data_IF_606620411951
#
_entry.id   IF_606620411951
#
_cell.length_a   1.000
_cell.length_b   1.000
_cell.length_c   1.000
_cell.angle_alpha   90.00
_cell.angle_beta   90.00
_cell.angle_gamma   90.00
#
_symmetry.space_group_name_H-M   'P 1'
#
loop_
_entity.id
_entity.type
_entity.pdbx_description
1 polymer ?
#
# COMPACT_ATOMS: atom_id res chain seq x y z
N UNK A 1 27.26 -19.43 15.67
CA UNK A 1 26.70 -19.47 14.44
C UNK A 1 25.18 -19.76 14.79
N UNK A 2 24.05 -18.94 14.53
CA UNK A 2 22.78 -19.44 14.37
C UNK A 2 21.91 -20.33 13.37
N UNK A 3 21.68 -21.46 13.88
CA UNK A 3 20.72 -22.24 12.54
C UNK A 3 19.25 -21.84 12.68
N UNK A 4 18.56 -21.64 11.67
CA UNK A 4 17.35 -21.39 12.26
C UNK A 4 16.42 -22.71 11.45
N UNK A 5 15.51 -23.06 12.60
CA UNK A 5 14.84 -23.94 12.47
C UNK A 5 14.07 -24.55 10.80
N UNK A 6 14.48 -25.61 9.86
CA UNK A 6 14.14 -26.08 9.25
C UNK A 6 12.35 -25.79 8.61
N UNK A 7 11.65 -25.57 9.53
CA UNK A 7 10.44 -25.27 9.61
C UNK A 7 10.19 -23.57 9.16
N UNK A 8 11.14 -22.84 9.32
CA UNK A 8 10.43 -21.21 9.00
C UNK A 8 11.66 -21.12 7.52
N UNK A 9 12.16 -22.12 6.74
CA UNK A 9 12.85 -22.08 5.74
C UNK A 9 12.13 -22.45 4.51
N UNK A 10 12.56 -21.45 3.40
CA UNK A 10 11.83 -21.85 2.29
C UNK A 10 12.66 -21.89 1.22
N UNK A 11 12.34 -22.94 0.36
CA UNK A 11 13.79 -23.55 -0.34
C UNK A 11 13.61 -22.62 -1.64
N UNK A 12 14.69 -21.90 -1.55
CA UNK A 12 15.27 -21.11 -2.79
C UNK A 12 15.47 -21.61 -3.78
N UNK A 13 14.81 -21.78 -5.49
CA UNK A 13 15.09 -22.21 -6.35
C UNK A 13 15.56 -21.00 -7.40
N UNK A 14 14.41 -20.17 -8.19
CA UNK A 14 14.79 -18.95 -8.41
C UNK A 14 13.91 -18.02 -7.07
N UNK A 15 14.16 -16.55 -8.07
CA UNK A 15 13.07 -15.46 -6.83
C UNK A 15 11.72 -15.49 -7.15
N UNK A 16 10.73 -16.00 -8.40
CA UNK A 16 10.16 -15.50 -8.69
C UNK A 16 9.06 -16.92 -7.64
N UNK A 17 9.30 -18.23 -7.96
CA UNK A 17 9.14 -19.10 -7.16
C UNK A 17 9.09 -19.29 -5.96
N UNK A 18 10.11 -18.59 -5.62
CA UNK A 18 10.55 -18.41 -3.99
C UNK A 18 9.86 -17.45 -3.21
N UNK A 19 9.36 -16.27 -3.74
CA UNK A 19 8.43 -15.26 -3.63
C UNK A 19 7.04 -15.71 -3.37
N UNK A 20 6.55 -16.57 -4.39
CA UNK A 20 5.47 -17.28 -4.81
C UNK A 20 4.77 -17.89 -3.52
N UNK A 21 5.91 -18.87 -3.21
CA UNK A 21 5.73 -19.89 -2.18
C UNK A 21 5.76 -19.16 -0.64
N UNK A 22 6.61 -18.08 -0.44
CA UNK A 22 6.21 -17.26 0.42
C UNK A 22 5.40 -16.69 0.53
N UNK A 23 4.83 -16.13 -0.24
CA UNK A 23 2.94 -15.30 0.04
C UNK A 23 2.27 -16.59 0.19
N UNK A 24 2.62 -17.94 -0.51
CA UNK A 24 1.34 -18.76 -0.15
C UNK A 24 1.76 -19.61 1.35
N UNK A 25 2.70 -19.14 1.96
CA UNK A 25 2.84 -19.60 3.24
C UNK A 25 2.69 -18.90 3.82
N UNK A 26 2.83 -17.58 3.95
CA UNK A 26 2.29 -16.37 4.47
C UNK A 26 0.72 -15.81 4.67
N UNK A 27 0.49 -16.40 3.45
CA UNK A 27 -1.47 -15.81 2.94
C UNK A 27 -2.05 -17.06 2.00
N UNK A 28 -1.84 -18.23 2.89
CA UNK A 28 -2.76 -19.67 2.28
C UNK A 28 -4.16 -19.48 1.96
N UNK A 29 -5.00 -17.60 2.23
CA UNK A 29 -5.64 -17.83 1.76
C UNK A 29 -6.04 -17.43 -0.19
N UNK A 30 -5.04 -17.16 -0.17
CA UNK A 30 -4.75 -16.89 -1.74
C UNK A 30 -4.67 -17.83 -2.47
N UNK A 31 -4.93 -19.48 -1.81
CA UNK A 31 -4.51 -20.51 -1.99
C UNK A 31 -6.12 -21.62 -2.07
N UNK A 32 -6.87 -21.44 -1.31
CA UNK A 32 -7.68 -21.92 -1.13
C UNK A 32 -8.36 -21.22 -0.17
N UNK A 33 -9.76 -20.56 -0.95
CA UNK A 33 -10.51 -19.53 -0.74
C UNK A 33 -11.62 -20.10 0.28
N UNK A 34 -11.32 -21.29 0.80
CA UNK A 34 -12.14 -21.24 2.26
C UNK A 34 -12.01 -21.00 3.86
N UNK A 35 -10.03 -20.66 3.57
CA UNK A 35 -9.70 -19.85 4.58
C UNK A 35 -10.28 -18.33 4.50
N UNK A 36 -11.26 -18.09 5.11
CA UNK A 36 -11.65 -16.58 5.09
C UNK A 36 -10.24 -15.71 6.07
N UNK A 37 -10.51 -14.36 4.87
CA UNK A 37 -9.53 -13.42 4.81
C UNK A 37 -9.05 -12.71 6.38
N UNK A 38 -9.99 -13.28 7.40
CA UNK A 38 -10.01 -12.60 8.37
C UNK A 38 -8.30 -12.87 9.19
N UNK A 39 -7.98 -13.95 8.62
CA UNK A 39 -6.37 -14.05 9.72
C UNK A 39 -5.41 -13.33 8.99
N UNK A 40 -5.39 -12.55 7.69
CA UNK A 40 -4.35 -12.02 7.65
C UNK A 40 -3.95 -10.45 8.06
N UNK A 41 -4.58 -10.02 8.80
CA UNK A 41 -4.39 -8.69 9.67
C UNK A 41 -2.91 -8.96 10.43
N UNK A 42 -2.75 -10.02 11.25
CA UNK A 42 -1.84 -10.63 11.90
C UNK A 42 -0.51 -10.93 11.18
N UNK A 43 -0.08 -11.03 9.88
CA UNK A 43 0.64 -11.68 9.28
C UNK A 43 1.61 -10.16 8.35
N UNK A 44 2.73 -10.41 7.90
CA UNK A 44 3.40 -9.60 7.73
C UNK A 44 4.74 -10.58 6.74
N UNK A 45 5.15 -9.48 5.33
CA UNK A 45 6.25 -10.20 4.79
C UNK A 45 7.03 -8.86 5.20
N UNK A 46 8.24 -9.20 5.68
CA UNK A 46 9.22 -8.02 6.21
C UNK A 46 10.75 -8.33 5.00
N UNK A 47 11.10 -7.57 4.50
CA UNK A 47 12.47 -7.35 3.64
C UNK A 47 13.26 -6.29 3.93
N UNK A 48 14.76 -6.34 3.77
CA UNK A 48 16.11 -5.91 3.47
C UNK A 48 15.69 -4.56 2.43
N UNK A 49 14.73 -4.29 1.55
CA UNK A 49 15.28 -3.82 0.81
C UNK A 49 13.80 -3.31 -0.04
N UNK A 50 13.55 -2.36 -0.33
CA UNK A 50 12.28 -1.61 -0.76
C UNK A 50 11.80 -2.28 -2.42
N UNK A 51 12.72 -2.61 -2.90
CA UNK A 51 12.27 -3.15 -4.51
C UNK A 51 12.11 -4.62 -4.27
N UNK A 52 12.46 -5.09 -3.28
CA UNK A 52 11.65 -7.01 -3.09
C UNK A 52 10.23 -6.62 -1.92
N UNK A 53 10.13 -4.97 -1.78
CA UNK A 53 8.80 -4.95 -1.13
C UNK A 53 7.58 -4.83 -2.52
N UNK A 54 8.24 -3.71 -3.43
CA UNK A 54 7.24 -3.30 -4.48
C UNK A 54 6.98 -4.62 -5.41
N UNK A 55 8.22 -5.44 -5.36
CA UNK A 55 8.15 -6.57 -6.37
C UNK A 55 6.38 -7.92 -5.96
N UNK A 56 6.69 -7.57 -4.23
CA UNK A 56 6.34 -8.50 -3.25
C UNK A 56 4.73 -8.48 -3.35
N UNK A 57 4.41 -7.24 -3.10
CA UNK A 57 3.24 -6.35 -3.43
C UNK A 57 2.25 -5.99 -4.49
N UNK A 58 3.67 -6.13 -5.55
CA UNK A 58 2.91 -6.41 -6.87
C UNK A 58 2.38 -7.35 -7.10
N UNK A 59 2.92 -8.54 -6.69
CA UNK A 59 2.68 -10.08 -7.01
C UNK A 59 1.37 -10.02 -5.96
N UNK A 60 1.28 -9.54 -4.74
CA UNK A 60 0.50 -9.66 -3.86
C UNK A 60 -1.56 -8.86 -4.30
N UNK A 61 -1.02 -7.86 -4.82
CA UNK A 61 -2.23 -7.15 -5.44
C UNK A 61 -2.68 -7.82 -6.67
N UNK A 62 -2.26 -8.58 -7.56
CA UNK A 62 -2.41 -9.49 -8.76
C UNK A 62 -4.05 -10.73 -8.06
N UNK A 63 -3.65 -11.41 -6.89
CA UNK A 63 -4.03 -12.16 -6.72
C UNK A 63 -5.05 -11.25 -5.66
N UNK A 64 -5.76 -10.30 -5.05
CA UNK A 64 -7.06 -10.26 -5.15
C UNK A 64 -8.02 -10.30 -6.61
N UNK A 65 -9.25 -10.56 -6.05
CA UNK A 65 -10.49 -10.89 -7.56
C UNK A 65 -10.96 -9.91 -7.83
N UNK A 66 -10.68 -8.61 -7.20
CA UNK A 66 -11.79 -7.25 -7.66
C UNK A 66 -10.55 -6.31 -8.53
N UNK A 67 -11.37 -5.63 -8.90
CA UNK A 67 -11.44 -4.54 -9.50
C UNK A 67 -10.11 -3.89 -9.32
N UNK A 68 -9.61 -3.74 -10.32
CA UNK A 68 -8.08 -2.43 -10.00
C UNK A 68 -8.18 -1.52 -10.51
N UNK A 69 -7.86 -0.33 -9.37
CA UNK A 69 -8.04 0.86 -9.65
C UNK A 69 -6.91 1.82 -9.53
N UNK A 70 -6.64 2.78 -10.47
CA UNK A 70 -5.24 2.89 -10.86
C UNK A 70 -4.96 4.65 -10.53
N UNK A 71 -4.72 4.86 -8.94
CA UNK A 71 -4.43 6.61 -8.65
C UNK A 71 -2.78 6.75 -9.49
N UNK A 72 -3.19 8.28 -9.59
CA UNK A 72 -1.86 8.91 -10.11
C UNK A 72 -1.86 10.23 -9.33
N UNK A 73 -0.23 10.22 -9.03
CA UNK A 73 0.20 11.81 -8.22
C UNK A 73 -0.27 13.04 -9.23
N UNK A 74 -0.37 14.11 -8.48
CA UNK A 74 -0.44 15.22 -9.59
C UNK A 74 0.58 16.18 -8.54
N UNK A 75 1.85 16.09 -9.35
CA UNK A 75 2.97 16.57 -9.22
C UNK A 75 3.33 18.04 -9.97
N UNK A 76 3.19 19.26 -9.41
CA UNK A 76 3.53 20.15 -10.30
C UNK A 76 4.77 20.78 -9.24
N UNK A 77 5.30 21.59 -10.50
CA UNK A 77 6.38 22.55 -10.49
C UNK A 77 6.06 23.67 -9.94
N UNK A 78 6.94 24.56 -9.44
CA UNK A 78 6.77 25.99 -8.16
C UNK A 78 6.46 26.49 -9.61
N UNK A 79 7.07 26.94 -10.50
CA UNK A 79 7.14 27.40 -11.89
C UNK A 79 6.56 26.62 -13.13
N UNK A 80 5.17 26.90 -13.17
CA UNK A 80 3.97 25.85 -14.62
C UNK A 80 5.01 26.10 -15.59
N UNK A 81 5.58 27.17 -16.18
CA UNK A 81 6.38 27.31 -17.11
C UNK A 81 7.50 25.87 -17.75
N UNK A 82 8.04 25.40 -16.35
CA UNK A 82 9.03 24.01 -16.26
C UNK A 82 7.83 22.78 -15.92
N UNK A 83 6.85 22.53 -16.19
CA UNK A 83 6.38 21.97 -15.80
C UNK A 83 6.53 20.54 -17.22
N UNK A 84 6.16 21.08 -18.39
CA UNK A 84 7.01 20.23 -19.58
C UNK A 84 8.35 19.82 -19.40
N UNK A 85 8.83 20.17 -18.70
CA UNK A 85 10.46 19.78 -18.56
C UNK A 85 10.84 18.94 -17.50
N UNK A 86 10.56 19.07 -16.59
CA UNK A 86 10.60 18.07 -15.15
C UNK A 86 9.29 16.85 -14.79
N UNK A 87 8.33 16.98 -15.81
CA UNK A 87 6.89 16.38 -15.40
C UNK A 87 7.34 14.70 -15.41
N UNK A 88 8.34 14.28 -16.81
CA UNK A 88 9.01 12.90 -16.70
C UNK A 88 9.88 12.42 -15.38
N UNK A 89 10.56 13.62 -14.99
CA UNK A 89 11.52 13.59 -13.73
C UNK A 89 10.69 13.24 -12.75
N UNK A 90 9.28 14.23 -12.45
CA UNK A 90 8.65 14.04 -11.31
C UNK A 90 8.13 12.53 -11.17
N UNK A 91 7.26 12.12 -12.16
CA UNK A 91 6.83 10.89 -12.32
C UNK A 91 7.68 9.61 -11.88
N UNK A 92 9.08 10.11 -12.20
CA UNK A 92 10.06 8.53 -11.83
C UNK A 92 10.39 8.66 -10.43
N UNK A 93 10.54 10.22 -9.66
CA UNK A 93 10.55 10.28 -8.40
C UNK A 93 9.76 8.94 -7.37
N UNK A 94 10.19 7.97 -6.66
CA UNK A 94 10.39 7.42 -5.39
C UNK A 94 10.84 7.58 -4.15
N UNK A 95 10.23 8.82 -3.58
CA UNK A 95 10.49 8.99 -2.26
C UNK A 95 10.00 7.88 -1.50
N UNK A 96 10.88 7.99 -0.28
CA UNK A 96 10.61 6.59 0.88
C UNK A 96 9.30 7.17 1.81
N UNK A 97 8.81 8.80 1.64
CA UNK A 97 7.73 9.41 2.63
C UNK A 97 6.48 9.22 1.90
N UNK A 98 6.58 8.66 0.25
CA UNK A 98 5.46 9.42 -0.30
C UNK A 98 5.08 8.03 -1.02
N UNK A 99 3.54 8.28 -1.90
CA UNK A 99 3.25 7.31 -2.50
C UNK A 99 4.14 6.96 -3.89
N UNK A 100 4.32 6.17 -4.50
CA UNK A 100 4.54 6.24 -5.90
C UNK A 100 3.85 6.89 -6.62
N UNK A 101 4.24 7.55 -7.80
CA UNK A 101 3.71 8.52 -8.77
C UNK A 101 2.16 7.39 -9.37
N UNK A 102 2.48 6.29 -9.90
CA UNK A 102 1.75 5.71 -9.46
C UNK A 102 1.11 4.15 -8.95
N UNK A 103 0.09 4.70 -7.97
CA UNK A 103 -0.35 4.04 -7.12
C UNK A 103 -1.49 3.16 -7.37
N UNK A 104 -1.82 1.78 -7.22
CA UNK A 104 -2.46 0.18 -7.23
C UNK A 104 -3.38 -0.19 -6.42
N UNK A 105 -4.54 -0.35 -6.30
CA UNK A 105 -5.17 -0.60 -5.15
C UNK A 105 -6.43 -1.78 -5.97
N UNK A 106 -6.59 -2.56 -4.91
CA UNK A 106 -7.92 -3.14 -4.84
C UNK A 106 -8.85 -3.18 -3.86
N UNK A 107 -10.10 -3.06 -3.53
CA UNK A 107 -10.97 -3.84 -2.45
C UNK A 107 -10.41 -4.88 -1.41
N UNK A 108 -10.77 -5.00 -0.61
CA UNK A 108 -9.88 -5.91 0.53
C UNK A 108 -8.61 -5.84 0.91
N UNK A 109 -7.52 -5.11 0.19
CA UNK A 109 -6.19 -5.05 0.29
C UNK A 109 -5.79 -4.20 1.85
N UNK A 110 -4.86 -4.84 1.96
CA UNK A 110 -3.84 -3.68 3.62
C UNK A 110 -3.12 -3.13 2.69
N UNK A 111 -3.17 -1.66 3.09
CA UNK A 111 -1.98 -0.41 3.08
C UNK A 111 -2.09 -0.24 4.20
N UNK A 112 -1.30 0.78 3.95
CA UNK A 112 -0.35 1.83 5.21
C UNK A 112 0.11 3.28 4.91
N UNK A 113 -0.30 4.25 5.67
CA UNK A 113 -0.68 5.12 5.73
C UNK A 113 1.24 5.71 5.54
N UNK A 114 1.52 6.34 4.98
CA UNK A 114 2.94 7.06 5.25
C UNK A 114 3.04 8.18 5.14
N UNK A 115 2.21 8.98 5.82
CA UNK A 115 2.08 10.30 6.29
C UNK A 115 0.79 10.72 7.33
N UNK A 116 0.95 11.35 8.70
CA UNK A 116 -0.03 12.16 9.26
C UNK A 116 -1.17 12.59 7.99
N UNK A 117 -2.11 12.04 7.88
CA UNK A 117 -3.27 12.61 7.56
C UNK A 117 -4.45 13.44 8.61
N UNK A 118 -4.29 12.74 9.38
CA UNK A 118 -5.24 13.25 10.26
C UNK A 118 -5.35 12.77 11.52
N UNK A 119 -4.28 13.58 12.64
CA UNK A 119 -4.39 13.03 13.98
C UNK A 119 -5.14 12.77 15.01
N UNK A 120 -6.10 13.95 14.81
CA UNK A 120 -7.67 13.38 15.60
C UNK A 120 -8.11 12.51 14.69
N UNK A 121 -8.13 11.36 13.52
CA UNK A 121 -9.13 10.67 13.36
C UNK A 121 -7.98 9.15 13.23
N UNK A 122 -6.86 9.70 13.89
CA UNK A 122 -5.77 8.78 14.51
C UNK A 122 -5.25 8.04 13.22
N UNK A 123 -5.28 9.09 12.01
CA UNK A 123 -4.68 8.48 10.78
C UNK A 123 -3.57 9.33 10.50
N UNK A 124 -3.03 8.40 10.81
CA UNK A 124 -1.17 8.82 10.98
C UNK A 124 0.02 7.84 10.44
N UNK A 125 1.56 8.29 10.27
CA UNK A 125 1.96 7.06 9.36
C UNK A 125 1.91 5.71 10.10
N UNK A 126 2.30 4.71 9.33
CA UNK A 126 2.33 3.83 10.07
C UNK A 126 0.57 2.95 10.37
N UNK A 127 -0.80 3.40 10.42
CA UNK A 127 -2.22 3.18 10.60
C UNK A 127 -2.06 2.42 9.38
N UNK A 128 -2.54 0.95 9.87
CA UNK A 128 -2.85 0.16 8.75
C UNK A 128 -4.28 0.04 8.76
N UNK A 129 -4.56 0.17 6.96
CA UNK A 129 -6.38 0.03 7.04
C UNK A 129 -6.46 -0.92 5.84
N UNK A 130 -7.72 -1.58 5.56
CA UNK A 130 -8.13 -2.51 5.03
C UNK A 130 -9.37 -1.33 4.06
N UNK A 131 -8.92 -1.70 2.69
CA UNK A 131 -9.72 -1.01 2.08
C UNK A 131 -11.07 -1.35 1.34
N UNK A 132 -12.40 -0.99 1.68
CA UNK A 132 -13.55 -1.07 1.42
C UNK A 132 -14.03 -0.82 0.26
N UNK A 133 -13.63 0.45 -0.56
CA UNK A 133 -14.40 0.38 -1.73
C UNK A 133 -13.40 1.71 -2.13
N UNK A 134 -13.35 2.01 -2.72
CA UNK A 134 -12.79 2.40 -3.94
C UNK A 134 -13.44 3.37 -5.05
N UNK A 135 -13.40 5.17 -5.08
CA UNK A 135 -13.57 5.91 -6.17
C UNK A 135 -12.83 7.27 -6.56
N UNK A 136 -13.14 7.39 -7.56
CA UNK A 136 -12.02 8.29 -8.26
C UNK A 136 -10.97 9.15 -7.47
N UNK A 137 -11.71 9.94 -6.46
CA UNK A 137 -10.74 10.62 -5.67
C UNK A 137 -10.71 10.18 -4.15
N UNK A 138 -11.60 9.37 -3.95
CA UNK A 138 -11.94 8.93 -2.21
C UNK A 138 -11.76 7.64 -2.19
N UNK A 139 -10.68 7.01 -1.02
CA UNK A 139 -10.40 5.52 -0.69
C UNK A 139 -11.26 5.48 0.46
N UNK A 140 -12.29 4.89 0.84
CA UNK A 140 -13.05 4.09 2.07
C UNK A 140 -12.18 2.55 2.17
N UNK A 141 -11.69 3.39 3.76
CA UNK A 141 -11.09 2.00 4.16
C UNK A 141 -11.59 1.81 5.53
N UNK A 142 -11.26 1.07 6.58
CA UNK A 142 -11.20 0.32 7.63
C UNK A 142 -10.19 0.21 8.34
N UNK A 143 -9.76 1.03 9.79
CA UNK A 143 -8.75 0.50 10.35
C UNK A 143 -8.76 -1.05 10.95
N UNK A 144 -7.45 -1.18 10.43
CA UNK A 144 -6.95 -3.12 10.11
C UNK A 144 -6.59 -3.60 11.81
N UNK A 145 -6.48 -2.76 12.42
CA UNK A 145 -5.63 -3.22 14.37
C UNK A 145 -5.41 -1.88 14.90
N UNK A 146 -5.41 -2.50 16.29
CA UNK A 146 -5.16 -1.80 17.46
C UNK A 146 -6.90 -1.30 18.03
N UNK A 147 -6.83 -0.52 19.06
CA UNK A 147 -7.59 0.45 20.07
C UNK A 147 -9.28 0.81 19.15
N UNK A 148 -9.05 1.37 17.67
CA UNK A 148 -9.95 1.81 16.64
C UNK A 148 -10.10 0.54 15.62
N UNK A 149 -9.76 -0.27 15.88
CA UNK A 149 -10.17 -1.42 15.24
C UNK A 149 -11.34 -1.12 14.06
N UNK A 150 -11.90 -1.70 13.07
CA UNK A 150 -13.07 -1.42 12.72
C UNK A 150 -13.58 -0.44 11.93
N UNK A 151 -12.83 0.88 12.51
CA UNK A 151 -13.45 2.30 12.22
C UNK A 151 -13.62 2.58 10.79
N UNK A 152 -14.64 3.24 10.57
CA UNK A 152 -14.08 3.13 8.83
C UNK A 152 -13.57 4.66 8.86
N UNK A 153 -12.81 5.09 7.38
CA UNK A 153 -12.27 6.46 7.40
C UNK A 153 -11.85 6.51 5.89
N UNK A 154 -12.05 7.95 5.12
CA UNK A 154 -12.42 8.18 3.99
C UNK A 154 -11.22 9.66 3.79
N UNK A 155 -9.67 8.58 2.92
CA UNK A 155 -8.89 9.33 2.31
C UNK A 155 -9.37 10.07 0.97
N UNK A 156 -9.06 11.28 0.94
CA UNK A 156 -8.96 12.03 0.13
C UNK A 156 -7.92 12.17 -0.78
N UNK A 157 -8.09 11.53 -2.02
CA UNK A 157 -6.83 11.05 -3.42
C UNK A 157 -6.67 12.34 -3.71
N UNK A 158 -7.50 14.13 -3.74
CA UNK A 158 -6.60 14.87 -4.64
C UNK A 158 -6.13 15.71 -3.58
N UNK A 159 -5.48 16.62 -4.02
CA UNK A 159 -4.56 17.72 -3.41
C UNK A 159 -5.97 18.49 -2.74
N UNK A 160 -6.18 19.60 -1.37
CA UNK A 160 -7.01 20.24 -1.19
C UNK A 160 -6.40 21.68 -2.21
N UNK A 161 -7.21 22.12 -3.31
CA UNK A 161 -7.30 23.39 -3.63
C UNK A 161 -6.23 24.77 -2.91
N UNK A 162 -5.53 25.08 -4.05
CA UNK A 162 -4.44 25.84 -3.05
C UNK A 162 -5.58 27.20 -2.23
N UNK A 163 -6.88 27.48 -2.34
CA UNK A 163 -7.79 28.55 -2.34
C UNK A 163 -8.07 28.03 -0.61
N UNK A 164 -7.49 27.33 -0.12
CA UNK A 164 -8.56 26.62 1.14
C UNK A 164 -7.37 26.93 2.33
N UNK A 165 -6.34 27.57 1.80
CA UNK A 165 -5.15 27.97 2.90
C UNK A 165 -5.45 29.59 2.88
N UNK A 166 -5.88 30.58 4.14
CA UNK A 166 -6.00 31.49 4.27
C UNK A 166 -4.12 32.22 4.53
N UNK A 167 -3.73 32.51 3.32
CA UNK A 167 -2.76 33.45 3.85
C UNK A 167 -2.52 34.28 4.95
N UNK A 168 -1.30 34.00 5.56
CA UNK A 168 -0.98 34.45 6.93
C UNK A 168 -0.44 35.45 6.96
#
# INVERSE_FOLDING_TARGET
MVKLPFSIIVNYNNDTDAIEKLINIVYPEFKDSSKKLHCSQNRAILTTKNNFVDEINGQLIKKFLEDLTEYLSYDETLNQNHQSEYIDLLNTLTLSSLPPHRLLLKPNALIVLLRNFDPTEILCNGTRLIIKSLSKNVICAKIAVGDFCGKEVFIVTTPPSPRAYPRS
#
